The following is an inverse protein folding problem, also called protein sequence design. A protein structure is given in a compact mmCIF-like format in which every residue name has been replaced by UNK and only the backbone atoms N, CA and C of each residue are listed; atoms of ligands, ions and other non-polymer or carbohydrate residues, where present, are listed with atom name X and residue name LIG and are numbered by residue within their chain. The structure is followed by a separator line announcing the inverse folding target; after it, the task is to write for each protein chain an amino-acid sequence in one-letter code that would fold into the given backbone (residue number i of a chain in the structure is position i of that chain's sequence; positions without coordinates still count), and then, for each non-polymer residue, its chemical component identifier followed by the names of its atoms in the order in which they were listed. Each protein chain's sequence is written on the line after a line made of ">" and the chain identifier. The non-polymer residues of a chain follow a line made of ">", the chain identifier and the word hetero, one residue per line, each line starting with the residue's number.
data_IF_092534775297
#
_entry.id   IF_092534775297
#
_cell.length_a   1.000
_cell.length_b   1.000
_cell.length_c   1.000
_cell.angle_alpha   90.00
_cell.angle_beta   90.00
_cell.angle_gamma   90.00
#
_symmetry.space_group_name_H-M   'P 1'
#
loop_
_entity.id
_entity.type
_entity.pdbx_description
1 polymer ?
#
# COMPACT_ATOMS: atom_id res chain seq x y z
N UNK A 1 10.89 76.79 -22.95
CA UNK A 1 10.95 76.41 -21.71
C UNK A 1 10.10 75.11 -21.64
N UNK A 2 10.63 74.70 -20.90
CA UNK A 2 10.01 73.07 -19.93
C UNK A 2 9.10 72.14 -20.79
N UNK A 3 9.54 70.90 -20.27
CA UNK A 3 8.25 69.44 -20.87
C UNK A 3 8.77 68.82 -22.28
N UNK A 4 9.44 67.95 -22.21
CA UNK A 4 9.35 66.45 -23.11
C UNK A 4 10.28 65.45 -22.50
N UNK A 5 9.33 64.67 -21.78
CA UNK A 5 10.04 63.23 -21.88
C UNK A 5 9.02 62.12 -22.33
N UNK A 6 9.56 61.05 -22.84
CA UNK A 6 8.48 60.32 -23.16
C UNK A 6 8.83 58.91 -22.24
N UNK A 7 7.90 58.28 -22.59
CA UNK A 7 7.26 57.06 -21.19
C UNK A 7 8.23 55.61 -21.16
N UNK A 8 9.11 55.44 -20.48
CA UNK A 8 9.58 54.23 -19.87
C UNK A 8 8.94 52.97 -20.34
N UNK A 9 8.95 52.36 -21.17
CA UNK A 9 8.57 50.70 -20.92
C UNK A 9 9.90 49.84 -20.79
N UNK A 10 9.66 48.95 -19.97
CA UNK A 10 10.98 47.62 -20.14
C UNK A 10 11.68 48.27 -18.86
N UNK A 11 11.63 46.78 -17.91
CA UNK A 11 12.88 46.74 -17.23
C UNK A 11 12.62 46.73 -15.95
N UNK A 12 11.67 45.54 -15.36
CA UNK A 12 11.72 45.46 -14.16
C UNK A 12 11.32 43.51 -14.38
N UNK A 13 12.71 43.40 -14.26
CA UNK A 13 13.41 42.05 -14.25
C UNK A 13 14.64 41.51 -13.84
N UNK A 14 15.11 42.54 -12.74
CA UNK A 14 16.42 42.50 -12.18
C UNK A 14 16.68 42.81 -10.96
N UNK A 15 15.40 42.36 -10.03
CA UNK A 15 15.51 43.12 -8.07
C UNK A 15 15.16 41.77 -7.84
N UNK A 16 14.88 40.49 -8.22
CA UNK A 16 14.28 39.95 -7.23
C UNK A 16 15.25 38.55 -7.28
N UNK A 17 16.21 38.55 -7.72
CA UNK A 17 17.38 37.14 -7.83
C UNK A 17 18.35 37.47 -6.85
N UNK A 18 18.23 38.39 -6.57
CA UNK A 18 20.03 39.27 -4.89
C UNK A 18 19.54 38.72 -3.81
N UNK A 19 18.57 38.47 -3.53
CA UNK A 19 18.25 38.05 -2.03
C UNK A 19 18.33 36.17 -1.61
N UNK A 20 18.43 35.54 -2.86
CA UNK A 20 18.37 33.88 -2.46
C UNK A 20 19.83 33.26 -2.75
N UNK A 21 21.15 34.20 -2.76
CA UNK A 21 21.99 33.78 -2.68
C UNK A 21 23.07 34.39 -1.63
N UNK A 22 22.89 35.06 -0.81
CA UNK A 22 23.06 34.81 0.80
C UNK A 22 23.02 34.08 2.00
N UNK A 23 22.63 33.27 2.10
CA UNK A 23 22.33 32.53 3.51
C UNK A 23 22.88 30.90 2.99
N UNK A 24 23.36 30.48 2.04
CA UNK A 24 24.81 29.87 1.67
C UNK A 24 26.13 30.38 2.16
N UNK A 25 26.02 29.99 3.22
CA UNK A 25 27.62 30.11 3.79
C UNK A 25 27.49 30.35 5.41
N UNK A 26 27.52 29.67 6.23
CA UNK A 26 28.72 29.47 7.33
C UNK A 26 27.81 29.56 8.56
N UNK A 27 27.60 28.44 9.20
CA UNK A 27 26.89 28.31 10.79
C UNK A 27 27.26 26.43 10.88
N UNK A 28 28.72 26.43 11.48
CA UNK A 28 29.32 25.29 11.53
C UNK A 28 28.90 24.26 12.59
N UNK A 29 29.23 23.04 12.20
CA UNK A 29 29.88 21.58 12.45
C UNK A 29 29.10 21.48 14.21
N UNK A 30 28.12 21.65 14.91
CA UNK A 30 28.36 20.91 16.18
C UNK A 30 28.28 18.95 15.96
N UNK A 31 29.35 18.91 16.12
CA UNK A 31 28.96 16.63 15.90
C UNK A 31 28.66 16.33 17.78
N UNK A 32 27.27 15.97 17.76
CA UNK A 32 26.32 15.78 19.20
C UNK A 32 26.10 13.96 18.86
N UNK A 33 27.18 13.36 19.50
CA UNK A 33 27.63 11.91 19.50
C UNK A 33 26.06 11.52 20.05
N UNK A 34 24.93 11.03 18.67
CA UNK A 34 23.63 10.58 19.58
C UNK A 34 23.77 8.77 19.22
N UNK A 35 23.99 8.35 20.14
CA UNK A 35 24.09 6.50 20.73
C UNK A 35 22.98 5.69 19.28
N UNK A 36 24.05 5.38 18.47
CA UNK A 36 23.22 4.16 17.62
C UNK A 36 22.78 2.37 18.28
N UNK A 37 21.78 2.81 19.01
CA UNK A 37 21.05 1.23 18.88
C UNK A 37 20.35 0.85 17.85
N UNK A 38 20.65 0.77 16.38
CA UNK A 38 20.02 0.42 16.03
C UNK A 38 20.17 -1.37 15.46
N UNK A 39 19.32 -2.42 15.86
CA UNK A 39 18.97 -3.66 15.70
C UNK A 39 19.33 -3.97 14.37
N UNK A 40 20.64 -4.28 14.12
CA UNK A 40 20.75 -4.69 12.56
C UNK A 40 20.66 -6.00 12.55
N UNK A 41 19.22 -6.16 11.82
CA UNK A 41 19.37 -7.24 11.05
C UNK A 41 19.80 -7.79 9.87
N UNK A 42 20.85 -8.52 10.20
CA UNK A 42 21.25 -8.64 9.15
C UNK A 42 20.47 -10.07 7.85
N UNK A 43 20.95 -9.89 6.56
CA UNK A 43 20.44 -10.90 5.75
C UNK A 43 21.45 -12.56 6.11
N UNK A 44 20.44 -13.39 6.54
CA UNK A 44 20.59 -14.59 6.18
C UNK A 44 19.89 -15.47 5.01
N UNK A 45 20.47 -15.76 4.01
CA UNK A 45 20.08 -17.05 3.40
C UNK A 45 20.50 -17.41 3.26
N UNK A 46 19.79 -18.51 4.55
CA UNK A 46 20.06 -19.78 4.87
C UNK A 46 19.30 -20.85 4.42
N UNK A 47 19.14 -21.72 3.31
CA UNK A 47 18.70 -22.74 2.96
C UNK A 47 17.39 -23.44 4.02
N UNK A 48 17.94 -23.48 5.16
CA UNK A 48 17.59 -23.62 6.53
C UNK A 48 16.24 -22.58 7.08
N UNK A 49 15.67 -22.04 6.51
CA UNK A 49 14.76 -21.09 6.77
C UNK A 49 13.30 -21.05 6.30
N UNK A 50 13.22 -21.11 4.41
CA UNK A 50 12.50 -22.10 3.57
C UNK A 50 11.32 -23.00 4.57
N UNK A 51 11.51 -23.45 5.59
CA UNK A 51 10.85 -24.64 5.98
C UNK A 51 10.24 -24.28 7.43
N UNK A 52 10.82 -23.75 8.05
CA UNK A 52 10.22 -22.79 9.59
C UNK A 52 8.99 -21.74 9.19
N UNK A 53 9.25 -21.13 8.60
CA UNK A 53 7.92 -19.95 8.58
C UNK A 53 6.66 -20.30 7.86
N UNK A 54 5.33 -19.91 8.56
CA UNK A 54 4.10 -20.50 8.02
C UNK A 54 3.75 -19.53 6.80
N UNK A 55 4.90 -18.01 6.76
CA UNK A 55 4.48 -17.46 5.08
C UNK A 55 5.05 -18.03 3.95
N UNK A 56 5.10 -19.31 3.83
CA UNK A 56 6.01 -20.43 2.95
C UNK A 56 4.66 -21.74 2.35
N UNK A 57 3.69 -21.45 3.52
CA UNK A 57 2.39 -22.20 3.39
C UNK A 57 1.50 -21.76 2.07
N UNK A 58 0.19 -22.48 1.57
CA UNK A 58 -0.38 -22.12 0.59
C UNK A 58 -1.22 -20.57 0.90
N UNK A 59 -1.55 -20.36 2.11
CA UNK A 59 -2.16 -19.01 2.56
C UNK A 59 -0.96 -18.18 2.93
N UNK A 60 0.36 -17.87 2.78
CA UNK A 60 0.81 -16.75 3.25
C UNK A 60 0.98 -16.45 4.68
N UNK A 61 0.86 -17.87 5.27
CA UNK A 61 0.33 -17.58 6.85
C UNK A 61 -0.86 -16.90 7.35
N UNK A 62 -1.83 -16.54 6.41
CA UNK A 62 -3.43 -16.25 6.96
C UNK A 62 -4.05 -17.44 6.76
N UNK A 63 -4.92 -17.23 7.08
CA UNK A 63 -6.08 -18.15 7.36
C UNK A 63 -6.68 -18.43 5.96
N UNK A 64 -7.28 -17.12 4.79
CA UNK A 64 -7.32 -17.30 4.11
C UNK A 64 -6.47 -15.73 2.88
N UNK A 65 -6.12 -16.10 2.13
CA UNK A 65 -6.30 -15.06 0.75
C UNK A 65 -7.27 -14.47 0.19
N UNK A 66 -8.20 -13.36 0.37
CA UNK A 66 -8.69 -13.27 -0.27
C UNK A 66 -8.41 -12.11 -1.54
N UNK A 67 -9.55 -12.68 -2.87
CA UNK A 67 -9.51 -11.25 -3.52
C UNK A 67 -10.61 -10.89 -4.20
N UNK A 68 -10.85 -9.53 -4.43
CA UNK A 68 -12.51 -8.57 -4.85
C UNK A 68 -12.38 -8.56 -5.98
N UNK A 69 -13.26 -9.00 -6.80
CA UNK A 69 -13.06 -8.36 -8.42
C UNK A 69 -14.54 -8.99 -8.55
N UNK A 70 -14.72 -7.94 -9.34
CA UNK A 70 -16.04 -8.33 -10.58
C UNK A 70 -16.21 -9.43 -10.84
N UNK A 71 -17.78 -10.62 -11.17
CA UNK A 71 -17.58 -11.93 -11.59
C UNK A 71 -17.11 -11.33 -13.12
N UNK A 72 -18.07 -10.40 -14.17
CA UNK A 72 -17.79 -10.23 -15.32
C UNK A 72 -15.86 -9.76 -15.92
N UNK A 73 -14.87 -9.71 -15.21
CA UNK A 73 -13.92 -9.78 -15.38
C UNK A 73 -12.76 -10.86 -15.15
N UNK A 74 -13.28 -11.47 -16.18
CA UNK A 74 -12.84 -12.91 -15.87
C UNK A 74 -11.25 -12.81 -16.53
N UNK A 75 -10.80 -12.17 -17.12
CA UNK A 75 -9.56 -11.84 -17.60
C UNK A 75 -8.62 -11.65 -16.76
N UNK A 76 -9.32 -10.94 -15.65
CA UNK A 76 -8.34 -10.73 -14.43
C UNK A 76 -8.24 -12.21 -13.38
N UNK A 77 -9.56 -12.95 -12.91
CA UNK A 77 -9.61 -13.61 -12.18
C UNK A 77 -8.73 -14.82 -13.19
N UNK A 78 -8.48 -15.03 -14.32
CA UNK A 78 -7.64 -15.83 -14.89
C UNK A 78 -6.10 -15.71 -14.68
N UNK A 79 -5.60 -14.57 -14.81
CA UNK A 79 -4.32 -14.04 -14.67
C UNK A 79 -4.25 -14.37 -13.27
N UNK A 80 -4.97 -14.04 -11.92
CA UNK A 80 -4.40 -13.76 -10.64
C UNK A 80 -4.64 -15.25 -10.46
N UNK A 81 -5.42 -16.57 -10.93
CA UNK A 81 -5.10 -18.19 -10.84
C UNK A 81 -3.96 -18.41 -11.07
N UNK A 82 -3.26 -18.17 -12.47
CA UNK A 82 -2.07 -18.29 -12.77
C UNK A 82 -1.09 -17.77 -11.96
N UNK A 83 -1.35 -16.70 -11.99
CA UNK A 83 -0.25 -16.20 -10.65
C UNK A 83 -0.24 -16.60 -9.83
N UNK A 84 -0.74 -17.34 -8.81
CA UNK A 84 -1.04 -17.25 -7.53
C UNK A 84 -0.76 -19.20 -7.54
N UNK A 85 -0.78 -19.56 -8.18
CA UNK A 85 -0.75 -21.47 -8.81
C UNK A 85 0.75 -20.73 -8.65
N UNK A 86 1.36 -20.24 -9.29
CA UNK A 86 3.24 -20.34 -9.91
C UNK A 86 3.79 -20.05 -8.95
N UNK A 87 3.84 -18.53 -7.63
CA UNK A 87 3.79 -18.64 -6.40
C UNK A 87 3.61 -19.01 -5.60
N UNK A 88 2.50 -20.19 -5.72
CA UNK A 88 2.66 -21.08 -4.64
C UNK A 88 1.66 -20.59 -3.38
N UNK A 89 0.77 -19.98 -3.78
CA UNK A 89 -0.66 -19.72 -2.56
C UNK A 89 -1.74 -19.91 -3.18
N UNK A 90 -2.70 -19.72 -2.26
CA UNK A 90 -3.87 -20.29 -3.04
C UNK A 90 -4.94 -18.81 -2.45
N UNK A 91 -6.17 -18.56 -3.80
CA UNK A 91 -7.11 -17.55 -3.66
C UNK A 91 -8.11 -18.11 -3.56
N UNK A 92 -8.80 -17.02 -2.54
CA UNK A 92 -10.28 -17.69 -2.43
C UNK A 92 -11.39 -15.93 -2.72
N UNK A 93 -12.00 -16.04 -3.90
CA UNK A 93 -12.61 -14.95 -4.50
C UNK A 93 -13.86 -14.70 -3.78
N UNK A 94 -13.91 -13.39 -3.27
CA UNK A 94 -15.22 -12.61 -2.69
C UNK A 94 -15.95 -11.65 -4.30
N UNK A 95 -17.06 -11.80 -4.72
CA UNK A 95 -17.23 -11.25 -5.91
C UNK A 95 -17.55 -9.88 -5.56
N UNK A 96 -16.69 -8.70 -6.08
CA UNK A 96 -17.37 -7.70 -6.25
C UNK A 96 -18.79 -6.84 -6.58
N UNK A 97 -19.26 -5.98 -6.07
CA UNK A 97 -20.89 -5.56 -6.31
C UNK A 97 -20.38 -4.49 -7.35
N UNK A 98 -21.38 -4.05 -8.27
CA UNK A 98 -21.41 -3.25 -9.16
C UNK A 98 -22.45 -2.16 -8.41
N UNK A 99 -21.84 -1.18 -8.19
CA UNK A 99 -22.40 -0.09 -6.97
C UNK A 99 -23.77 0.31 -7.66
N UNK A 100 -24.06 0.41 -8.81
CA UNK A 100 -25.48 1.26 -9.51
C UNK A 100 -26.55 -0.58 -8.91
N UNK A 101 -26.39 -1.47 -8.71
CA UNK A 101 -26.95 -2.21 -8.29
C UNK A 101 -27.54 -2.85 -6.92
N UNK A 102 -26.25 -1.88 -5.84
CA UNK A 102 -26.81 -1.40 -4.60
C UNK A 102 -28.12 -0.50 -4.29
N UNK A 103 -28.89 -1.01 -4.06
CA UNK A 103 -30.30 -0.23 -3.41
C UNK A 103 -30.27 0.95 -2.45
N UNK A 104 -31.17 2.22 -2.62
CA UNK A 104 -30.79 3.40 -2.27
C UNK A 104 -31.23 3.16 -0.10
N UNK A 105 -31.61 2.05 -0.01
CA UNK A 105 -32.11 1.59 1.11
C UNK A 105 -31.23 0.93 1.84
N UNK A 106 -29.98 0.26 1.23
CA UNK A 106 -28.97 -0.39 1.82
C UNK A 106 -27.67 0.62 1.98
N UNK A 107 -27.34 2.35 1.00
CA UNK A 107 -26.93 2.85 1.31
C UNK A 107 -26.40 2.90 2.83
N UNK A 108 -24.44 3.38 3.10
CA UNK A 108 -24.59 3.80 4.64
C UNK A 108 -24.61 5.08 4.58
N UNK A 109 -25.06 4.92 6.12
CA UNK A 109 -25.00 6.25 6.47
C UNK A 109 -23.65 7.35 6.22
N UNK A 110 -24.42 8.57 5.55
CA UNK A 110 -23.76 9.86 5.54
C UNK A 110 -22.73 9.68 3.64
N UNK A 111 -23.59 8.36 2.87
CA UNK A 111 -23.54 8.26 1.26
C UNK A 111 -24.43 9.39 1.09
N UNK A 112 -23.83 10.01 -0.56
CA UNK A 112 -24.53 10.74 -1.34
C UNK A 112 -24.31 10.23 -2.58
N UNK A 113 -24.97 9.72 -3.57
CA UNK A 113 -24.39 9.25 -5.25
C UNK A 113 -24.57 10.77 -6.03
N UNK A 114 -24.58 11.84 -5.20
CA UNK A 114 -24.93 12.97 -6.17
C UNK A 114 -23.52 13.54 -6.54
N UNK A 115 -22.83 12.99 -5.09
CA UNK A 115 -21.28 13.32 -4.74
C UNK A 115 -20.40 12.21 -4.71
N UNK A 116 -20.30 10.88 -4.86
CA UNK A 116 -19.89 10.27 -4.32
C UNK A 116 -20.38 9.21 -5.82
N UNK A 117 -19.16 8.50 -6.53
CA UNK A 117 -19.62 7.73 -7.82
C UNK A 117 -19.81 6.02 -6.96
N UNK A 118 -21.42 5.58 -8.35
CA UNK A 118 -21.42 4.44 -7.87
C UNK A 118 -19.80 3.11 -7.94
N UNK A 119 -18.99 3.60 -8.55
CA UNK A 119 -17.92 2.88 -8.43
C UNK A 119 -17.29 2.68 -6.90
N UNK A 120 -17.39 3.60 -6.35
CA UNK A 120 -16.46 3.82 -4.93
C UNK A 120 -18.03 3.20 -4.13
N UNK A 121 -19.23 2.78 -4.47
CA UNK A 121 -19.87 2.10 -3.27
C UNK A 121 -19.52 1.06 -3.49
N UNK A 122 -19.33 0.41 -5.07
CA UNK A 122 -19.41 -0.79 -4.83
C UNK A 122 -17.80 -1.76 -4.35
N UNK A 123 -17.08 -0.88 -4.85
CA UNK A 123 -15.87 -0.87 -3.97
C UNK A 123 -16.14 -1.22 -2.42
N UNK A 124 -16.39 0.16 -2.01
CA UNK A 124 -16.86 -0.41 -0.35
C UNK A 124 -17.65 -1.62 0.03
N UNK A 125 -18.90 -1.69 -1.05
CA UNK A 125 -19.74 -3.01 -0.62
C UNK A 125 -18.64 -4.28 -1.06
N UNK A 126 -18.15 -4.15 -1.76
CA UNK A 126 -17.10 -5.50 -2.03
C UNK A 126 -15.96 -5.91 -0.60
N UNK A 127 -15.59 -5.16 -0.29
CA UNK A 127 -14.82 -4.99 0.83
C UNK A 127 -15.41 -5.27 1.92
N UNK A 128 -16.54 -4.82 2.32
CA UNK A 128 -17.47 -4.50 3.49
C UNK A 128 -18.04 -6.52 3.40
N UNK A 129 -18.14 -6.69 2.50
CA UNK A 129 -18.48 -8.27 1.90
C UNK A 129 -17.25 -9.50 2.85
N UNK A 130 -16.37 -8.55 2.03
CA UNK A 130 -15.06 -9.74 2.70
C UNK A 130 -14.71 -9.83 3.91
N UNK A 131 -14.92 -8.35 4.98
CA UNK A 131 -14.86 -8.10 6.00
C UNK A 131 -16.03 -9.29 6.86
N UNK A 132 -17.46 -9.03 6.43
CA UNK A 132 -18.35 -9.51 7.18
C UNK A 132 -18.66 -11.22 6.70
N UNK A 133 -17.53 -11.22 5.58
CA UNK A 133 -17.46 -12.78 5.41
C UNK A 133 -16.62 -13.73 6.49
N UNK A 134 -15.23 -12.76 6.84
CA UNK A 134 -14.69 -12.64 8.23
C UNK A 134 -15.39 -13.19 9.12
N UNK A 135 -16.26 -12.44 9.63
CA UNK A 135 -17.14 -12.37 10.81
C UNK A 135 -18.12 -13.68 10.75
N UNK A 136 -18.54 -13.71 10.37
CA UNK A 136 -19.67 -14.90 10.07
C UNK A 136 -18.98 -16.67 9.81
N UNK A 137 -18.08 -16.44 9.02
CA UNK A 137 -17.32 -17.63 8.79
C UNK A 137 -16.37 -17.95 10.34
N UNK A 138 -16.31 -16.73 10.87
CA UNK A 138 -14.92 -17.06 12.15
C UNK A 138 -13.71 -16.91 11.45
N UNK A 139 -12.87 -16.43 10.45
CA UNK A 139 -11.91 -16.45 10.09
C UNK A 139 -10.93 -15.79 10.76
N UNK A 140 -9.72 -16.49 11.40
CA UNK A 140 -9.01 -15.87 12.11
C UNK A 140 -8.17 -14.99 11.29
N UNK A 141 -7.59 -15.09 10.45
CA UNK A 141 -7.24 -13.97 9.79
C UNK A 141 -6.91 -13.90 8.13
N UNK A 142 -7.09 -12.93 7.70
CA UNK A 142 -7.43 -12.96 5.86
C UNK A 142 -6.18 -11.77 5.16
N UNK A 143 -5.34 -12.03 4.12
CA UNK A 143 -5.33 -10.92 3.37
C UNK A 143 -6.34 -10.73 2.53
N UNK A 144 -6.43 -9.23 1.75
CA UNK A 144 -7.84 -9.54 0.91
C UNK A 144 -6.82 -8.37 -0.02
N UNK A 145 -7.00 -8.88 -0.87
CA UNK A 145 -6.21 -7.62 -2.39
C UNK A 145 -7.36 -7.65 -3.53
N UNK A 146 -7.04 -6.53 -4.24
CA UNK A 146 -7.86 -5.73 -5.42
C UNK A 146 -7.75 -7.27 -6.70
N UNK A 147 -8.65 -6.74 -7.72
CA UNK A 147 -8.26 -7.74 -9.03
C UNK A 147 -7.27 -8.02 -9.79
N UNK A 148 -6.63 -6.31 -9.94
CA UNK A 148 -6.03 -5.79 -10.54
C UNK A 148 -4.27 -5.92 -10.19
N UNK A 149 -4.17 -6.33 -9.21
CA UNK A 149 -2.66 -6.72 -8.69
C UNK A 149 -1.68 -7.53 -9.17
N UNK A 150 -0.58 -7.30 -8.99
CA UNK A 150 0.84 -8.06 -9.56
C UNK A 150 1.54 -7.79 -8.30
N UNK A 151 2.34 -8.78 -7.65
CA UNK A 151 3.77 -9.20 -6.70
C UNK A 151 4.62 -9.82 -7.44
N UNK A 152 6.26 -9.25 -6.69
CA UNK A 152 7.41 -10.20 -7.00
C UNK A 152 7.40 -11.24 -7.29
N UNK A 153 7.86 -12.17 -8.06
CA UNK A 153 7.88 -13.39 -7.71
C UNK A 153 8.36 -14.16 -6.86
N UNK A 154 9.02 -13.30 -5.64
CA UNK A 154 9.35 -13.78 -4.27
C UNK A 154 8.98 -12.96 -3.40
N UNK A 155 7.52 -12.85 -3.73
CA UNK A 155 6.49 -12.57 -2.82
C UNK A 155 6.51 -13.21 -1.35
N UNK A 156 7.07 -14.46 -1.38
CA UNK A 156 6.80 -15.16 0.29
C UNK A 156 7.99 -14.69 1.06
N UNK A 157 9.15 -14.55 0.42
CA UNK A 157 10.52 -14.34 0.93
C UNK A 157 10.33 -12.75 1.38
N UNK A 158 9.46 -11.59 0.77
CA UNK A 158 9.45 -10.55 0.98
C UNK A 158 8.55 -10.52 2.33
N UNK A 159 7.75 -11.05 2.59
CA UNK A 159 6.64 -11.70 3.12
C UNK A 159 7.36 -11.83 4.34
N UNK A 160 8.05 -13.24 4.74
CA UNK A 160 9.09 -13.48 5.45
C UNK A 160 9.71 -12.49 6.32
N UNK A 161 10.35 -11.40 5.39
CA UNK A 161 10.91 -10.11 6.11
C UNK A 161 9.96 -8.99 6.36
N UNK A 162 9.11 -8.69 6.34
CA UNK A 162 8.04 -8.15 6.31
C UNK A 162 7.68 -8.44 7.88
N UNK A 163 7.13 -10.17 7.76
CA UNK A 163 7.09 -10.53 9.54
C UNK A 163 7.80 -10.48 10.40
N UNK A 164 8.95 -9.99 10.56
CA UNK A 164 9.93 -10.32 11.16
C UNK A 164 10.13 -8.71 12.03
N UNK A 165 9.43 -8.05 10.80
CA UNK A 165 9.73 -6.37 11.27
C UNK A 165 8.40 -5.87 11.87
N UNK A 166 7.07 -6.89 11.48
CA UNK A 166 5.91 -6.20 11.65
C UNK A 166 6.03 -7.16 13.59
N UNK A 167 6.69 -7.95 13.51
CA UNK A 167 6.95 -8.48 15.26
C UNK A 167 7.74 -7.27 15.71
N UNK A 168 8.70 -6.71 15.37
CA UNK A 168 9.24 -6.16 16.36
C UNK A 168 8.42 -4.57 16.53
N UNK A 169 7.31 -4.29 15.64
CA UNK A 169 6.75 -2.99 16.03
C UNK A 169 5.35 -2.78 17.29
N UNK A 170 5.36 -4.43 16.95
CA UNK A 170 3.86 -4.78 18.42
C UNK A 170 4.38 -4.54 19.19
N UNK A 171 5.64 -4.46 19.91
CA UNK A 171 5.69 -4.07 21.55
C UNK A 171 5.18 -3.18 21.92
N UNK A 172 5.32 -1.68 21.14
CA UNK A 172 4.18 -0.63 21.54
C UNK A 172 2.91 -0.98 21.76
N UNK A 173 2.00 -2.20 21.45
CA UNK A 173 0.74 -1.79 20.87
C UNK A 173 0.36 -2.99 22.04
N UNK A 174 -1.06 -1.87 22.93
CA UNK A 174 -2.06 -3.15 23.30
C UNK A 174 -1.60 -4.39 23.21
N UNK A 175 -1.60 -4.83 24.18
CA UNK A 175 -1.29 -6.71 24.57
C UNK A 175 -2.71 -7.36 24.68
N UNK A 176 -3.41 -6.80 23.62
CA UNK A 176 -4.81 -7.87 24.01
C UNK A 176 -4.78 -8.87 22.48
N UNK A 177 -4.72 -10.16 22.44
CA UNK A 177 -4.12 -11.43 21.87
C UNK A 177 -5.38 -11.38 20.84
N UNK A 178 -5.28 -11.56 20.11
CA UNK A 178 -6.68 -11.37 19.15
C UNK A 178 -6.32 -12.62 18.13
N UNK A 179 -5.14 -13.02 17.61
CA UNK A 179 -5.43 -14.14 16.50
C UNK A 179 -4.39 -15.49 17.70
N UNK A 180 -4.81 -16.51 17.11
CA UNK A 180 -4.42 -17.93 17.51
C UNK A 180 -2.90 -18.13 17.08
N UNK A 181 -1.85 -18.79 17.73
CA UNK A 181 -0.86 -18.94 17.29
C UNK A 181 -1.30 -20.37 16.10
N UNK A 182 0.22 -20.83 15.19
CA UNK A 182 0.52 -20.02 14.66
C UNK A 182 0.68 -18.71 14.03
N UNK A 183 1.33 -17.56 14.38
CA UNK A 183 1.06 -16.17 13.12
C UNK A 183 2.49 -15.68 12.87
N UNK A 184 3.12 -16.23 11.26
CA UNK A 184 4.34 -15.11 11.11
C UNK A 184 4.39 -14.01 11.58
N UNK A 185 3.36 -13.46 11.32
CA UNK A 185 3.44 -11.76 11.36
C UNK A 185 2.93 -10.82 12.97
N UNK A 186 3.20 -12.10 13.70
CA UNK A 186 2.95 -11.98 15.43
C UNK A 186 1.11 -11.75 15.56
N UNK A 187 0.96 -11.35 16.86
CA UNK A 187 -0.65 -11.63 17.78
C UNK A 187 -1.14 -10.56 17.73
N UNK A 188 -0.42 -9.16 17.98
CA UNK A 188 -1.12 -8.08 18.34
C UNK A 188 -1.22 -6.75 17.42
N UNK A 189 -1.24 -7.47 16.08
CA UNK A 189 -1.99 -6.67 15.28
C UNK A 189 -3.11 -6.47 14.70
N UNK A 190 -3.99 -6.06 14.15
CA UNK A 190 -4.70 -5.47 13.66
C UNK A 190 -5.47 -5.45 12.22
N UNK A 191 -4.64 -4.94 11.81
CA UNK A 191 -4.26 -4.54 10.08
C UNK A 191 -2.58 -4.65 9.71
N UNK A 192 -2.69 -5.51 8.86
CA UNK A 192 -1.61 -4.95 7.80
C UNK A 192 -1.76 -4.62 6.49
N UNK A 193 -0.98 -3.37 6.32
CA UNK A 193 -1.27 -2.63 5.02
C UNK A 193 0.00 -3.22 4.10
N UNK A 194 -0.22 -3.72 3.44
CA UNK A 194 0.85 -4.65 2.49
C UNK A 194 1.01 -4.19 0.99
N UNK A 195 -0.26 -3.19 0.50
CA UNK A 195 -0.48 -2.63 -0.93
C UNK A 195 -0.56 -1.42 -0.42
N UNK A 196 -0.33 -0.21 -0.78
CA UNK A 196 -0.87 1.02 -1.28
C UNK A 196 -0.18 1.89 -2.33
N UNK A 197 -0.75 2.64 -3.17
CA UNK A 197 -0.35 3.75 -3.80
C UNK A 197 0.38 5.21 -3.07
N UNK A 198 0.09 5.91 -2.08
CA UNK A 198 0.87 6.52 -1.27
C UNK A 198 0.76 6.35 0.14
N UNK A 199 1.50 6.63 0.77
CA UNK A 199 2.50 6.43 2.68
C UNK A 199 2.86 7.58 2.76
N UNK A 200 1.87 8.25 3.82
CA UNK A 200 2.56 9.54 4.81
C UNK A 200 2.81 8.68 5.95
N UNK A 201 3.47 9.21 6.38
CA UNK A 201 4.70 8.69 7.87
C UNK A 201 3.74 9.76 8.68
N UNK A 202 3.42 9.91 9.94
CA UNK A 202 3.07 10.73 10.96
C UNK A 202 3.25 12.08 11.27
N UNK A 203 4.88 12.20 10.53
CA UNK A 203 5.77 13.39 11.19
C UNK A 203 5.57 14.27 9.62
N UNK A 204 5.16 13.71 8.37
CA UNK A 204 4.95 14.01 7.22
C UNK A 204 3.25 14.50 7.49
N UNK A 205 2.42 14.35 8.16
CA UNK A 205 0.49 14.38 7.97
C UNK A 205 0.39 15.43 7.34
N UNK A 206 -0.46 15.66 6.06
CA UNK A 206 -0.74 17.14 6.01
C UNK A 206 -1.52 17.72 7.24
N UNK A 207 -1.90 19.02 6.78
CA UNK A 207 -3.19 19.99 8.20
C UNK A 207 -4.11 19.89 8.05
N UNK A 208 -4.85 18.94 7.29
CA UNK A 208 -6.61 18.34 7.16
C UNK A 208 -6.16 16.76 7.82
N UNK A 209 -4.94 16.13 8.14
CA UNK A 209 -4.98 15.00 8.46
C UNK A 209 -4.02 14.56 9.51
N UNK A 210 -3.95 15.89 10.18
CA UNK A 210 -2.66 15.77 11.55
C UNK A 210 -3.59 15.18 13.03
N UNK A 211 -3.05 14.30 13.69
CA UNK A 211 -3.32 13.49 15.02
C UNK A 211 -2.57 14.35 15.83
N UNK A 212 -3.45 14.72 17.14
CA UNK A 212 -2.41 14.91 18.27
C UNK A 212 -1.11 14.38 18.67
N UNK A 213 0.02 14.69 18.39
CA UNK A 213 0.98 14.86 19.03
C UNK A 213 1.79 13.13 19.85
N UNK A 214 0.79 13.02 20.97
CA UNK A 214 0.92 11.98 21.53
C UNK A 214 0.27 10.94 21.06
N UNK A 215 -0.76 11.14 20.18
CA UNK A 215 -1.28 9.78 19.21
C UNK A 215 0.05 9.27 18.09
N UNK A 216 0.72 10.02 17.91
CA UNK A 216 1.72 9.71 16.90
C UNK A 216 2.57 8.72 17.17
N UNK A 217 2.29 7.41 16.12
CA UNK A 217 3.92 6.70 16.74
C UNK A 217 4.94 6.49 15.21
N UNK A 218 6.31 7.52 15.39
CA UNK A 218 7.02 7.43 14.31
C UNK A 218 7.59 6.37 13.97
N UNK A 219 7.26 5.29 14.44
CA UNK A 219 8.17 3.91 14.58
C UNK A 219 8.40 3.28 13.16
N UNK A 220 9.94 2.91 12.59
CA UNK A 220 9.96 2.80 11.25
C UNK A 220 11.09 1.39 11.64
N UNK A 221 10.97 0.38 10.88
CA UNK A 221 12.22 -0.42 10.62
C UNK A 221 12.35 -0.84 9.38
N UNK A 222 13.50 -0.98 8.95
CA UNK A 222 14.28 -0.59 7.74
C UNK A 222 14.70 -2.29 7.43
N UNK A 223 14.06 -2.65 6.59
CA UNK A 223 14.94 -3.94 5.91
C UNK A 223 16.06 -2.70 4.47
N UNK A 224 17.09 -3.46 4.73
CA UNK A 224 18.34 -3.09 3.71
C UNK A 224 18.61 -3.85 2.75
N UNK A 225 19.11 -4.01 1.53
CA UNK A 225 19.66 -4.88 0.31
C UNK A 225 18.75 -5.31 0.13
N UNK A 226 17.87 -5.39 0.18
CA UNK A 226 16.85 -6.28 -0.52
C UNK A 226 17.21 -6.54 -2.07
N UNK A 227 17.17 -7.18 -2.79
CA UNK A 227 17.73 -7.40 -4.14
C UNK A 227 16.63 -7.79 -4.67
N UNK A 228 15.41 -7.47 -4.27
CA UNK A 228 14.11 -7.83 -4.74
C UNK A 228 12.97 -5.83 -4.99
N UNK A 229 14.12 -5.24 -4.77
CA UNK A 229 13.90 -3.66 -4.96
C UNK A 229 14.39 -3.32 -6.18
N UNK A 230 13.95 -2.41 -7.31
CA UNK A 230 14.09 -1.68 -7.98
C UNK A 230 15.63 -1.05 -7.42
N UNK A 231 16.30 -0.62 -8.92
CA UNK A 231 17.33 0.63 -8.77
C UNK A 231 17.07 1.63 -8.51
N UNK A 232 17.30 2.79 -7.73
CA UNK A 232 16.70 3.92 -7.05
C UNK A 232 16.06 4.81 -8.34
N UNK A 233 16.30 4.69 -9.49
CA UNK A 233 16.04 5.33 -10.72
C UNK A 233 15.10 4.86 -10.79
N UNK A 234 14.17 3.90 -10.70
CA UNK A 234 13.43 3.16 -11.12
C UNK A 234 12.20 3.31 -10.07
N UNK A 235 12.57 3.31 -8.80
CA UNK A 235 11.64 4.11 -7.66
C UNK A 235 10.50 4.89 -8.11
N UNK A 236 9.04 4.74 -8.12
CA UNK A 236 8.45 5.72 -8.03
C UNK A 236 8.29 5.94 -6.71
N UNK A 237 7.87 7.49 -6.65
CA UNK A 237 7.44 8.06 -4.95
C UNK A 237 6.34 7.57 -5.08
N UNK A 238 5.68 6.99 -3.49
CA UNK A 238 4.64 6.98 -2.98
C UNK A 238 4.22 7.72 -2.21
N UNK A 239 4.20 8.77 -2.36
CA UNK A 239 3.67 10.02 -1.56
C UNK A 239 4.72 11.04 -1.07
N UNK A 240 4.42 11.63 0.97
CA UNK A 240 4.87 12.47 1.03
C UNK A 240 6.45 12.64 1.15
N UNK A 241 7.31 11.50 1.16
CA UNK A 241 8.25 11.58 1.46
C UNK A 241 9.36 11.52 -0.05
N UNK A 242 10.86 11.74 0.11
CA UNK A 242 12.00 11.44 -0.79
C UNK A 242 12.58 10.29 -0.35
N UNK A 243 12.68 9.34 -1.30
CA UNK A 243 13.42 8.45 -1.46
C UNK A 243 14.84 8.38 -1.39
N UNK A 244 15.60 10.04 -1.80
CA UNK A 244 16.58 10.31 -1.48
C UNK A 244 17.41 10.40 -0.01
N UNK A 245 16.14 10.45 1.18
CA UNK A 245 16.44 10.26 2.37
C UNK A 245 16.53 8.71 2.97
N UNK A 246 16.52 8.12 2.09
CA UNK A 246 16.66 6.49 2.41
C UNK A 246 18.26 5.89 1.86
N UNK A 247 18.93 4.99 2.70
CA UNK A 247 19.96 3.75 1.82
C UNK A 247 19.05 3.19 0.54
N UNK A 248 20.12 3.06 -0.70
CA UNK A 248 19.26 2.30 -1.83
C UNK A 248 18.59 0.95 -1.53
N UNK A 249 17.95 -0.34 -2.07
CA UNK A 249 17.83 -1.10 -2.09
C UNK A 249 16.89 -1.24 -0.39
N UNK A 250 16.13 -0.27 0.16
CA UNK A 250 15.39 -0.50 1.47
C UNK A 250 14.28 -0.53 1.47
N UNK A 251 13.12 -1.25 2.33
CA UNK A 251 12.02 -1.02 2.58
C UNK A 251 12.06 -0.35 3.94
N UNK A 252 10.69 0.09 4.32
CA UNK A 252 10.41 0.62 5.30
C UNK A 252 9.18 0.20 5.65
N UNK A 253 9.37 -0.77 6.72
CA UNK A 253 8.05 -1.52 7.59
C UNK A 253 7.55 -0.28 8.77
N UNK A 254 6.54 -0.14 8.80
CA UNK A 254 6.32 1.23 9.76
C UNK A 254 4.56 0.98 10.43
N UNK A 255 4.22 2.12 11.20
CA UNK A 255 3.15 2.47 12.24
C UNK A 255 2.29 3.69 11.14
N UNK A 256 1.67 3.28 10.22
CA UNK A 256 0.99 3.96 9.48
C UNK A 256 0.46 5.54 9.99
N UNK A 257 0.52 6.44 9.44
CA UNK A 257 0.23 7.83 10.06
C UNK A 257 -0.98 8.06 8.81
N UNK A 258 -1.16 7.60 7.31
CA UNK A 258 -1.80 7.62 5.97
C UNK A 258 -1.45 6.79 4.98
N UNK A 259 -2.26 6.22 4.75
CA UNK A 259 -1.81 5.50 3.36
C UNK A 259 -3.40 5.79 2.56
N UNK A 260 -3.27 5.76 1.18
CA UNK A 260 -4.09 5.21 -0.30
C UNK A 260 -3.99 4.01 -0.53
N UNK A 261 -5.12 3.77 -1.86
CA UNK A 261 -5.01 2.43 -2.32
C UNK A 261 -5.43 1.27 -1.53
N UNK A 262 -6.03 0.80 -1.65
CA UNK A 262 -6.03 -0.68 -1.17
C UNK A 262 -5.99 -2.17 -1.70
N UNK A 263 -5.11 -1.84 -2.29
CA UNK A 263 -4.03 -2.78 -3.07
C UNK A 263 -3.91 -4.18 -2.25
N UNK A 264 -3.29 -4.55 -1.68
CA UNK A 264 -3.74 -5.55 -0.56
C UNK A 264 -3.31 -5.37 1.23
N UNK A 265 -4.26 -5.71 2.34
CA UNK A 265 -4.21 -5.22 3.04
C UNK A 265 -4.84 -6.74 3.65
N UNK A 266 -4.28 -7.38 4.87
CA UNK A 266 -4.97 -8.07 5.70
C UNK A 266 -5.23 -7.42 7.41
N UNK A 267 -6.53 -8.55 7.52
CA UNK A 267 -7.48 -7.84 8.84
C UNK A 267 -6.97 -9.01 9.76
N UNK A 268 -7.19 -9.25 11.01
CA UNK A 268 -7.18 -10.45 12.29
C UNK A 268 -8.55 -10.05 12.13
N UNK A 269 -9.36 -11.31 12.96
CA UNK A 269 -10.61 -11.50 12.90
C UNK A 269 -10.91 -10.32 14.31
N UNK A 270 -10.39 -9.52 14.82
CA UNK A 270 -10.73 -8.74 15.65
C UNK A 270 -10.82 -7.37 14.50
N UNK A 271 -9.51 -7.30 14.00
CA UNK A 271 -9.66 -6.50 12.66
C UNK A 271 -10.83 -6.02 12.01
N UNK A 272 -11.28 -6.71 11.57
CA UNK A 272 -12.23 -7.33 10.59
C UNK A 272 -13.76 -7.16 11.50
N UNK A 273 -13.28 -7.19 12.62
CA UNK A 273 -14.64 -6.60 13.72
C UNK A 273 -14.66 -5.05 13.99
N UNK A 274 -13.51 -4.73 14.40
CA UNK A 274 -13.23 -3.02 14.42
C UNK A 274 -13.53 -2.42 13.11
N UNK A 275 -13.41 -2.86 12.06
CA UNK A 275 -13.50 -2.14 10.53
C UNK A 275 -14.93 -2.41 9.95
N UNK A 276 -15.61 -3.81 10.08
CA UNK A 276 -17.09 -4.02 10.15
C UNK A 276 -18.04 -2.84 10.39
N UNK A 277 -17.37 -2.57 11.94
CA UNK A 277 -18.63 -1.93 13.07
C UNK A 277 -18.09 -0.09 12.37
N UNK A 278 -16.87 0.03 12.35
CA UNK A 278 -16.75 1.56 11.71
C UNK A 278 -16.75 1.65 9.98
N UNK A 279 -16.84 1.02 9.47
CA UNK A 279 -17.40 1.43 8.16
C UNK A 279 -18.60 0.56 7.54
N UNK A 280 -19.09 -0.24 8.36
CA UNK A 280 -20.11 -0.89 7.83
C UNK A 280 -21.27 -0.43 8.61
N UNK A 281 -21.37 0.14 10.04
CA UNK A 281 -22.28 0.62 10.63
C UNK A 281 -22.58 2.44 10.90
N UNK A 282 -21.05 2.67 11.19
CA UNK A 282 -21.12 4.03 11.74
C UNK A 282 -20.99 4.84 10.37
N UNK A 283 -21.42 4.60 8.95
CA UNK A 283 -21.22 4.61 7.79
C UNK A 283 -20.38 5.02 7.10
N UNK A 284 -20.58 5.79 6.09
CA UNK A 284 -19.06 6.07 4.85
C UNK A 284 -19.06 7.39 3.91
N UNK A 285 -18.16 7.46 3.97
CA UNK A 285 -18.80 9.65 3.78
C UNK A 285 -17.23 9.90 3.15
N UNK A 286 -16.63 8.89 2.69
CA UNK A 286 -15.01 9.25 2.03
C UNK A 286 -14.74 7.92 0.62
N UNK A 287 -13.99 7.63 -0.04
CA UNK A 287 -13.42 6.69 -0.58
C UNK A 287 -13.34 5.47 0.23
N UNK A 288 -13.31 4.44 0.26
CA UNK A 288 -12.89 3.46 1.07
C UNK A 288 -11.78 2.82 1.09
N UNK A 289 -10.20 3.33 1.04
CA UNK A 289 -9.33 3.84 0.75
C UNK A 289 -9.07 4.62 1.77
N UNK A 290 -9.73 6.17 1.70
CA UNK A 290 -9.35 6.83 2.73
C UNK A 290 -10.17 6.48 4.06
N UNK A 291 -11.35 5.70 4.01
CA UNK A 291 -11.82 5.28 5.63
C UNK A 291 -11.29 4.11 6.37
N UNK A 292 -10.49 3.51 5.20
CA UNK A 292 -9.33 2.42 5.98
C UNK A 292 -8.30 3.02 6.42
N UNK A 293 -8.13 4.01 5.67
CA UNK A 293 -6.71 4.91 6.81
C UNK A 293 -6.92 5.65 7.91
N UNK A 294 -7.88 6.07 7.87
CA UNK A 294 -8.79 6.57 9.35
C UNK A 294 -8.79 5.53 10.59
N UNK A 295 -9.02 4.28 9.61
CA UNK A 295 -8.79 3.20 11.07
C UNK A 295 -7.85 2.93 11.60
N UNK A 296 -6.66 3.52 10.64
CA UNK A 296 -5.37 2.91 11.09
C UNK A 296 -4.68 4.31 11.98
N UNK A 297 -4.58 5.77 11.25
CA UNK A 297 -4.20 6.97 11.64
C UNK A 297 -4.93 7.25 12.78
N UNK A 298 -6.05 7.37 13.41
CA UNK A 298 -6.78 7.73 14.35
C UNK A 298 -7.33 6.57 15.19
N UNK A 299 -6.52 5.48 15.27
CA UNK A 299 -6.15 4.23 16.12
C UNK A 299 -8.26 3.97 16.57
N UNK A 300 -9.29 4.23 15.49
CA UNK A 300 -10.69 3.84 15.60
C UNK A 300 -10.66 2.20 16.20
N UNK A 301 -11.45 2.44 17.65
CA UNK A 301 -11.64 1.08 18.58
C UNK A 301 -9.84 0.79 18.86
N UNK A 302 -8.75 1.17 19.08
CA UNK A 302 -7.76 1.10 19.24
C UNK A 302 -7.26 0.17 18.38
N UNK A 303 -7.37 0.32 16.70
CA UNK A 303 -6.93 -0.30 15.31
C UNK A 303 -5.20 -0.51 15.73
N UNK A 304 -5.00 -1.74 15.43
CA UNK A 304 -3.62 -1.29 15.82
C UNK A 304 -2.64 -2.16 14.22
N UNK A 305 -1.75 -1.42 13.58
CA UNK A 305 -1.49 -1.08 12.24
C UNK A 305 -0.17 -0.92 11.52
N UNK A 306 0.30 -2.14 10.73
CA UNK A 306 1.35 -2.08 10.59
C UNK A 306 1.36 -2.07 8.70
N UNK A 307 2.60 -1.13 8.37
CA UNK A 307 2.38 -1.43 7.00
C UNK A 307 3.95 -1.12 6.06
N UNK A 308 3.67 -1.49 4.99
CA UNK A 308 5.31 -1.70 4.27
C UNK A 308 5.32 -0.37 3.12
N UNK A 309 6.62 0.08 2.78
CA UNK A 309 6.74 0.66 1.73
C UNK A 309 8.17 0.27 0.95
N UNK A 310 8.31 0.54 -0.11
CA UNK A 310 7.11 0.38 -0.96
C UNK A 310 6.30 -1.04 -1.15
N UNK A 311 5.26 -1.01 -1.47
CA UNK A 311 4.15 -1.86 -1.48
C UNK A 311 4.93 -3.14 -1.93
N UNK A 312 4.07 -4.56 -1.24
CA UNK A 312 4.31 -5.68 -1.91
C UNK A 312 3.55 -6.43 -2.95
N UNK A 313 2.64 -5.66 -2.87
CA UNK A 313 1.03 -5.59 -4.06
C UNK A 313 1.14 -4.61 -4.43
N UNK A 314 1.02 -4.27 -5.68
CA UNK A 314 1.12 -3.04 -6.74
C UNK A 314 -0.33 -3.62 -7.50
N UNK A 315 -0.97 -2.13 -7.91
CA UNK A 315 -1.96 -2.29 -9.48
C UNK A 315 -0.56 -2.39 -10.62
N UNK A 316 -1.29 -3.47 -10.90
CA UNK A 316 -0.54 -3.72 -12.33
C UNK A 316 -1.35 -3.15 -13.60
N UNK A 317 -0.41 -2.50 -14.28
CA UNK A 317 -0.89 -1.63 -15.64
C UNK A 317 -0.72 -2.71 -16.69
N UNK A 318 -1.77 -3.20 -17.55
CA UNK A 318 -1.56 -4.14 -18.59
C UNK A 318 -0.99 -3.57 -19.55
N UNK A 319 -0.30 -4.07 -21.04
CA UNK A 319 -0.67 -4.15 -22.06
C UNK A 319 -1.62 -3.72 -22.56
N UNK A 320 -2.52 -2.69 -23.59
CA UNK A 320 -3.39 -2.38 -24.41
C UNK A 320 -3.55 -1.00 -24.02
N UNK A 321 -5.05 -0.91 -24.07
CA UNK A 321 -5.90 0.43 -23.64
C UNK A 321 -6.06 1.10 -22.67
N UNK A 322 -4.96 2.31 -22.30
CA UNK A 322 -4.84 2.64 -20.83
C UNK A 322 -6.31 3.27 -20.01
N UNK A 323 -7.46 3.34 -20.22
CA UNK A 323 -9.08 3.37 -19.76
C UNK A 323 -9.30 1.89 -19.52
N UNK A 324 -8.47 0.50 -19.73
CA UNK A 324 -8.50 -0.73 -19.09
C UNK A 324 -8.15 -0.39 -17.17
N UNK A 325 -7.02 0.19 -17.03
CA UNK A 325 -6.43 0.33 -16.32
C UNK A 325 -7.28 0.66 -14.36
N UNK A 326 -8.50 1.01 -14.65
CA UNK A 326 -9.59 1.45 -13.92
C UNK A 326 -11.02 1.08 -14.15
N UNK A 327 -12.24 0.25 -12.99
CA UNK A 327 -12.88 0.19 -13.17
C UNK A 327 -13.69 1.93 -12.56
N UNK A 328 -12.83 2.92 -11.93
CA UNK A 328 -13.20 3.45 -10.82
C UNK A 328 -13.23 5.16 -11.61
N UNK A 329 -12.67 5.04 -12.62
CA UNK A 329 -12.29 6.46 -13.31
C UNK A 329 -12.64 6.16 -14.38
N UNK A 330 -13.66 6.40 -15.42
CA UNK A 330 -14.25 6.83 -16.70
C UNK A 330 -13.60 7.81 -16.98
N UNK A 331 -12.79 7.60 -16.82
CA UNK A 331 -11.86 9.13 -17.42
C UNK A 331 -11.80 8.82 -18.27
N UNK A 332 -12.04 10.27 -20.07
CA UNK A 332 -12.19 9.77 -21.14
C UNK A 332 -11.56 8.83 -22.07
N UNK A 333 -12.29 8.66 -23.10
CA UNK A 333 -12.10 6.86 -23.99
C UNK A 333 -10.89 7.42 -24.66
N UNK A 334 -9.45 7.46 -23.79
CA UNK A 334 -8.11 7.60 -24.39
C UNK A 334 -7.88 6.36 -24.77
N UNK A 335 -7.78 6.46 -26.73
CA UNK A 335 -7.59 5.63 -27.50
C UNK A 335 -5.90 4.71 -27.29
N UNK A 336 -5.08 5.82 -26.12
CA UNK A 336 -3.75 5.52 -26.14
C UNK A 336 -3.59 3.83 -25.78
N UNK A 337 -3.00 3.67 -26.29
CA UNK A 337 -2.51 2.33 -26.46
C UNK A 337 -0.95 1.90 -25.37
N UNK A 338 -1.26 1.26 -24.57
CA UNK A 338 0.22 0.97 -23.67
C UNK A 338 1.05 -0.20 -23.98
N UNK A 339 2.21 -0.29 -24.80
CA UNK A 339 2.99 -1.34 -25.84
C UNK A 339 2.90 -2.39 -24.37
N UNK A 340 3.54 -1.69 -23.54
CA UNK A 340 4.78 -2.74 -22.67
C UNK A 340 3.81 -2.78 -21.42
N UNK A 341 3.05 -3.30 -20.74
CA UNK A 341 2.42 -3.35 -19.26
C UNK A 341 3.95 -3.16 -18.33
N UNK A 342 3.50 -2.75 -17.28
CA UNK A 342 4.98 -2.56 -15.91
C UNK A 342 3.38 -2.61 -14.91
N UNK A 343 4.57 -2.59 -13.48
CA UNK A 343 4.29 -2.76 -12.41
C UNK A 343 5.12 -2.01 -11.44
N UNK A 344 4.54 -0.53 -10.80
CA UNK A 344 5.58 0.13 -10.29
C UNK A 344 6.00 -0.75 -9.20
N UNK A 345 7.31 -0.40 -8.93
CA UNK A 345 8.29 -0.77 -7.37
C UNK A 345 8.45 -2.26 -8.03
N UNK A 346 8.10 -3.28 -8.20
CA UNK A 346 8.41 -4.68 -8.50
C UNK A 346 9.24 -5.20 -9.12
N UNK A 347 10.02 -5.39 -9.15
CA UNK A 347 11.16 -5.67 -9.63
C UNK A 347 11.15 -6.94 -10.69
N UNK A 348 10.58 -7.79 -10.31
CA UNK A 348 10.22 -9.50 -10.72
C UNK A 348 8.62 -9.76 -10.84
N UNK A 349 8.49 -8.54 -11.64
CA UNK A 349 6.72 -8.81 -11.62
C UNK A 349 5.91 -10.18 -12.30
N UNK A 350 5.12 -10.85 -11.31
CA UNK A 350 4.69 -12.03 -11.90
C UNK A 350 4.07 -12.39 -12.93
N UNK A 351 3.27 -10.85 -13.06
CA UNK A 351 1.87 -10.65 -14.48
C UNK A 351 3.32 -10.74 -15.81
N UNK A 352 4.06 -10.20 -15.85
CA UNK A 352 5.11 -10.16 -17.20
C UNK A 352 5.58 -11.06 -17.06
N UNK A 353 6.51 -11.91 -16.53
CA UNK A 353 6.58 -13.03 -16.36
C UNK A 353 6.14 -14.60 -16.28
N UNK A 354 4.69 -14.74 -15.99
CA UNK A 354 3.89 -15.56 -16.53
C UNK A 354 4.36 -16.63 -17.88
N UNK A 355 4.81 -16.06 -18.94
CA UNK A 355 5.15 -17.13 -19.63
C UNK A 355 6.75 -18.29 -19.41
N UNK A 356 7.25 -17.24 -18.77
CA UNK A 356 8.57 -17.78 -18.55
C UNK A 356 8.30 -18.78 -17.35
N UNK A 357 7.67 -18.50 -16.42
CA UNK A 357 7.50 -19.43 -14.89
C UNK A 357 6.76 -20.59 -15.55
N UNK A 358 5.53 -20.46 -16.37
CA UNK A 358 4.80 -21.70 -16.80
C UNK A 358 5.65 -22.60 -18.03
N UNK A 359 6.86 -21.79 -18.39
CA UNK A 359 8.04 -23.04 -19.24
C UNK A 359 9.37 -23.38 -18.02
N UNK A 360 9.00 -22.84 -17.02
CA UNK A 360 10.71 -23.23 -16.28
C UNK A 360 11.49 -22.48 -16.36
N UNK A 361 11.69 -21.36 -16.85
CA UNK A 361 12.39 -20.62 -17.25
C UNK A 361 12.25 -19.07 -16.17
N UNK A 362 13.76 -19.17 -15.89
CA UNK A 362 13.83 -17.64 -14.71
C UNK A 362 13.07 -16.68 -15.24
N UNK A 363 12.64 -16.00 -13.93
CA UNK A 363 12.37 -14.84 -14.16
C UNK A 363 13.23 -13.65 -14.65
N UNK A 364 12.43 -12.55 -15.17
CA UNK A 364 13.39 -11.28 -15.74
C UNK A 364 12.77 -10.09 -14.72
N UNK A 365 14.08 -9.22 -15.40
CA UNK A 365 13.51 -8.03 -14.23
C UNK A 365 12.60 -7.13 -15.28
N UNK A 366 12.09 -6.73 -14.78
CA UNK A 366 11.09 -5.31 -15.46
C UNK A 366 12.12 -4.14 -15.88
N UNK A 367 12.71 -3.46 -15.19
CA UNK A 367 13.81 -2.66 -15.94
C UNK A 367 14.86 -3.20 -15.55
N UNK A 368 15.75 -3.42 -16.76
CA UNK A 368 17.15 -3.44 -17.29
C UNK A 368 18.07 -2.19 -16.84
N UNK A 369 19.01 -2.25 -15.87
CA UNK A 369 20.28 -1.40 -15.83
C UNK A 369 20.60 -0.86 -14.71
#
# INVERSE_FOLDING_TARGET
>A
MIRGRPSTSLVLGTVLFACILLTYLGSGFARDEWGSNLNRAKWTSSPASRGESDVFNKTLGFDRVFVIGLPGRSDKRDALTLMSSLTGFKLSWIDGVVGDTIPDKALPFGWDRETMRDSNLGSWRGHINAMRHMVDGGISSALIVEDDMDWDVNIKWQLAQFAAAARSLQNGFHQNQTLEPPSPYGQNWDMLWLGSCVTTFDEDLPEDLQIPIEQRDPRKIFIHDDPTMPSPRHILGNGSFSWDNYPAHTRIVYVPGDNVCSFAYALSASGAQKALQYMGLEGQHKPFDNHLSDLCRLRINGMRCVSIVPSLFVHHRPKGKISGDSDINKGDENEEVREVGFTENILYSTRLNLKNLVRGLDPEKQWVG
#
